data_IF_599021030801
#
_entry.id   IF_599021030801
#
_cell.length_a   1.000
_cell.length_b   1.000
_cell.length_c   1.000
_cell.angle_alpha   90.00
_cell.angle_beta   90.00
_cell.angle_gamma   90.00
#
_symmetry.space_group_name_H-M   'P 1'
#
loop_
_entity.id
_entity.type
_entity.pdbx_description
1 polymer ?
#
# COMPACT_ATOMS: atom_id res chain seq x y z
N UNK A 1 -0.32 -2.81 -19.00
CA UNK A 1 1.31 -2.48 -17.81
C UNK A 1 1.22 -4.02 -17.01
N UNK A 2 2.87 -3.99 -17.08
CA UNK A 2 3.33 -5.32 -16.16
C UNK A 2 3.33 -4.79 -14.77
N UNK A 3 2.33 -5.57 -13.47
CA UNK A 3 2.62 -5.22 -12.50
C UNK A 3 3.69 -5.68 -11.72
N UNK A 4 4.88 -4.97 -12.05
CA UNK A 4 5.90 -5.07 -11.44
C UNK A 4 5.89 -4.82 -9.92
N UNK A 5 5.44 -3.69 -9.37
CA UNK A 5 5.60 -3.41 -7.84
C UNK A 5 5.09 -4.64 -7.15
N UNK A 6 3.70 -5.14 -7.37
CA UNK A 6 3.19 -5.89 -6.80
C UNK A 6 3.36 -7.19 -6.85
N UNK A 7 4.08 -7.72 -8.21
CA UNK A 7 5.01 -9.03 -8.27
C UNK A 7 6.18 -8.93 -7.01
N UNK A 8 6.61 -8.11 -7.18
CA UNK A 8 7.70 -7.34 -6.18
C UNK A 8 7.34 -8.36 -5.02
N UNK A 9 6.32 -7.09 -4.28
CA UNK A 9 5.35 -7.21 -3.15
C UNK A 9 5.05 -9.18 -3.10
N UNK A 10 4.79 -9.19 -3.60
CA UNK A 10 4.04 -10.92 -3.29
C UNK A 10 5.61 -12.25 -3.27
N UNK A 11 6.58 -11.79 -4.16
CA UNK A 11 7.80 -12.60 -4.17
C UNK A 11 8.86 -12.47 -2.66
N UNK A 12 8.55 -10.97 -2.44
CA UNK A 12 9.21 -11.03 -1.45
C UNK A 12 8.77 -11.33 0.18
N UNK A 13 7.27 -11.11 0.11
CA UNK A 13 6.19 -11.75 1.10
C UNK A 13 6.42 -13.23 1.36
N UNK A 14 6.63 -14.10 -0.38
CA UNK A 14 6.71 -15.84 -0.13
C UNK A 14 7.86 -15.91 -0.24
N UNK A 15 8.66 -15.03 0.18
CA UNK A 15 10.38 -15.46 -0.15
C UNK A 15 10.58 -16.44 -1.73
N UNK A 16 9.94 -16.46 -2.24
CA UNK A 16 10.28 -16.79 -3.72
C UNK A 16 11.30 -16.54 -4.70
N UNK A 17 11.57 -15.32 -4.35
CA UNK A 17 12.25 -14.13 -5.47
C UNK A 17 13.66 -13.26 -4.50
N UNK A 18 14.76 -13.02 -4.94
CA UNK A 18 15.46 -11.96 -4.55
C UNK A 18 15.84 -10.87 -5.23
N UNK A 19 14.93 -10.82 -5.99
CA UNK A 19 14.65 -9.46 -7.39
C UNK A 19 15.11 -8.42 -6.52
N UNK A 20 15.61 -7.85 -7.51
CA UNK A 20 15.78 -5.68 -7.09
C UNK A 20 14.34 -5.33 -8.10
N UNK A 21 13.91 -4.54 -7.61
CA UNK A 21 12.82 -3.61 -8.06
C UNK A 21 13.56 -2.01 -8.41
N UNK A 22 13.70 -1.66 -9.86
CA UNK A 22 14.21 -0.27 -9.94
C UNK A 22 13.02 0.42 -10.84
N UNK A 23 13.41 1.93 -10.25
CA UNK A 23 12.37 3.18 -10.46
C UNK A 23 13.54 3.33 -11.69
N UNK A 24 12.76 3.65 -12.76
CA UNK A 24 12.91 4.71 -14.06
C UNK A 24 12.48 5.72 -13.93
N UNK A 25 13.23 6.97 -13.80
CA UNK A 25 12.57 8.58 -13.88
C UNK A 25 12.94 9.33 -14.88
N UNK A 26 12.54 9.85 -15.59
CA UNK A 26 13.34 10.54 -16.49
C UNK A 26 14.04 11.76 -16.71
N UNK A 27 14.29 12.06 -15.35
CA UNK A 27 15.13 12.88 -14.60
C UNK A 27 16.48 12.63 -14.03
N UNK A 28 17.01 11.57 -13.95
CA UNK A 28 18.07 10.68 -12.95
C UNK A 28 18.20 9.25 -13.50
N UNK A 29 19.68 8.79 -12.62
CA UNK A 29 19.46 7.26 -13.12
C UNK A 29 18.71 6.59 -12.13
N UNK A 30 18.56 5.42 -12.70
CA UNK A 30 18.01 4.77 -11.83
C UNK A 30 18.15 4.42 -11.00
N UNK A 31 17.25 4.15 -9.88
CA UNK A 31 16.73 3.82 -8.48
C UNK A 31 16.86 3.10 -7.87
N UNK A 32 17.39 1.68 -7.32
CA UNK A 32 16.65 0.96 -6.56
C UNK A 32 15.67 1.44 -4.99
N UNK A 33 14.22 0.53 -5.34
CA UNK A 33 13.05 0.93 -4.52
C UNK A 33 13.37 -0.66 -3.60
N UNK A 34 13.67 -0.62 -2.47
CA UNK A 34 14.10 -1.46 -1.52
C UNK A 34 12.72 -1.86 -0.90
N UNK A 35 12.03 -3.21 -1.09
CA UNK A 35 10.83 -3.70 -1.53
C UNK A 35 10.41 -3.89 0.10
N UNK A 36 11.01 -4.10 0.77
CA UNK A 36 11.59 -3.96 2.35
C UNK A 36 10.55 -2.79 2.84
N UNK A 37 10.65 -1.76 1.87
CA UNK A 37 9.70 -0.28 2.56
C UNK A 37 8.20 -1.08 2.53
N UNK A 38 7.96 -1.86 1.77
CA UNK A 38 6.51 -2.03 1.98
C UNK A 38 6.43 -2.82 2.93
N UNK A 39 7.26 -2.99 3.52
CA UNK A 39 6.53 -4.06 4.71
C UNK A 39 6.76 -3.28 6.56
N UNK A 40 6.93 -2.11 5.82
CA UNK A 40 7.19 -1.01 7.73
C UNK A 40 6.26 -1.34 8.29
N UNK A 41 6.95 -1.89 9.49
CA UNK A 41 6.04 -1.18 10.79
C UNK A 41 5.56 0.17 11.35
N UNK A 42 4.74 0.70 12.47
CA UNK A 42 4.13 1.81 12.50
C UNK A 42 5.79 2.92 13.18
N UNK A 43 6.58 1.88 13.94
CA UNK A 43 7.56 2.27 14.26
C UNK A 43 8.70 3.02 13.82
N UNK A 44 9.06 2.19 12.05
CA UNK A 44 9.28 2.47 11.02
C UNK A 44 8.74 3.09 9.75
N UNK A 45 7.87 4.27 10.17
CA UNK A 45 7.20 5.15 9.84
C UNK A 45 7.64 6.16 9.66
N UNK A 46 8.04 7.06 8.69
CA UNK A 46 8.28 8.46 8.98
C UNK A 46 7.64 9.47 9.37
N UNK A 47 7.70 10.65 10.37
CA UNK A 47 6.88 11.99 11.15
C UNK A 47 5.51 11.90 10.13
N UNK A 48 5.91 12.78 9.30
CA UNK A 48 4.32 12.73 8.23
C UNK A 48 3.70 11.41 8.12
N UNK A 49 3.73 10.32 7.78
CA UNK A 49 3.14 9.30 7.86
C UNK A 49 2.47 8.78 9.13
N UNK A 50 3.33 8.77 10.23
CA UNK A 50 2.53 8.76 11.73
C UNK A 50 1.02 9.16 11.81
N UNK A 51 1.60 10.86 11.38
CA UNK A 51 1.12 11.85 11.66
C UNK A 51 -0.19 11.88 11.04
N UNK A 52 -0.24 11.45 9.75
CA UNK A 52 -1.41 11.04 8.65
C UNK A 52 -2.46 9.78 9.20
N UNK A 53 -2.02 9.12 10.04
CA UNK A 53 -2.07 7.79 10.34
C UNK A 53 -2.88 8.19 11.87
N UNK A 54 -2.29 9.35 12.62
CA UNK A 54 -2.91 10.03 14.16
C UNK A 54 -4.59 11.02 13.40
N UNK A 55 -4.45 11.32 12.19
CA UNK A 55 -5.48 12.41 12.08
C UNK A 55 -6.50 12.02 11.04
N UNK A 56 -6.34 10.56 11.13
CA UNK A 56 -8.02 9.55 10.51
C UNK A 56 -8.61 9.85 11.47
N UNK A 57 -10.07 9.94 10.78
CA UNK A 57 -11.29 9.86 11.53
C UNK A 57 -12.44 8.70 11.05
N UNK A 58 -13.05 8.22 11.83
CA UNK A 58 -14.13 7.37 10.88
C UNK A 58 -13.52 6.23 10.45
N UNK A 59 -14.38 6.16 8.74
CA UNK A 59 -13.96 5.06 8.07
C UNK A 59 -13.17 5.71 6.81
N UNK A 60 -11.87 4.79 7.23
CA UNK A 60 -10.85 5.08 6.35
C UNK A 60 -10.32 4.55 5.23
N UNK A 61 -9.88 5.04 3.50
CA UNK A 61 -9.98 4.56 3.00
C UNK A 61 -8.54 4.50 2.66
N UNK A 62 -7.46 3.56 2.39
CA UNK A 62 -6.13 3.33 2.44
C UNK A 62 -5.71 3.55 0.67
N UNK A 63 -5.54 4.53 -0.15
CA UNK A 63 -5.41 4.23 -1.50
C UNK A 63 -4.21 4.20 -2.21
N UNK A 64 -3.87 2.84 -3.01
CA UNK A 64 -2.85 2.58 -2.98
C UNK A 64 -1.84 2.00 -2.23
N UNK A 65 -2.69 1.25 -1.32
CA UNK A 65 -1.77 0.37 -0.37
C UNK A 65 -0.89 -0.57 -0.25
N UNK A 66 -0.84 -0.83 -1.64
CA UNK A 66 0.50 -2.03 -2.19
C UNK A 66 0.51 -2.91 -0.81
N UNK A 67 1.55 -3.02 -0.50
CA UNK A 67 1.25 -4.24 0.79
C UNK A 67 0.05 -4.60 1.61
N UNK A 68 -0.13 -3.16 2.14
CA UNK A 68 -1.19 -3.04 3.11
C UNK A 68 -0.63 -2.50 4.30
N UNK A 69 0.67 -1.42 4.94
CA UNK A 69 1.34 -1.28 6.12
C UNK A 69 0.35 -0.34 6.64
N UNK A 70 -0.11 0.70 5.89
CA UNK A 70 -0.38 1.97 6.44
C UNK A 70 -2.26 1.21 7.05
N UNK A 71 -2.79 0.37 6.14
CA UNK A 71 -4.32 0.08 6.67
C UNK A 71 -4.40 -1.50 7.94
N UNK A 72 -2.87 -1.76 7.69
CA UNK A 72 -2.98 -2.93 8.46
C UNK A 72 -2.90 -1.90 10.03
N UNK A 73 -2.01 -0.85 10.28
CA UNK A 73 -1.78 -0.28 11.73
C UNK A 73 -3.29 0.10 11.77
N UNK A 74 -3.51 0.92 11.00
CA UNK A 74 -5.15 1.64 11.60
C UNK A 74 -5.70 0.56 11.83
N UNK A 75 -6.06 -0.86 11.60
CA UNK A 75 -6.89 -2.16 11.55
C UNK A 75 -6.47 -2.75 12.96
N UNK A 76 -4.93 -2.57 13.57
CA UNK A 76 -4.61 -3.01 14.78
C UNK A 76 -5.07 -1.88 15.37
N UNK A 77 -5.24 -0.38 14.94
CA UNK A 77 -5.43 0.39 16.29
C UNK A 77 -7.25 0.63 16.16
N UNK A 78 -8.12 -0.52 15.62
CA UNK A 78 -10.08 -0.25 15.68
C UNK A 78 -10.85 0.53 14.39
N UNK A 79 -9.86 1.32 13.73
CA UNK A 79 -10.64 1.37 12.68
C UNK A 79 -10.90 0.80 11.57
N UNK A 80 -12.40 1.55 11.14
CA UNK A 80 -13.06 0.58 9.89
C UNK A 80 -12.12 1.16 8.99
N UNK A 81 -11.10 0.55 8.12
CA UNK A 81 -10.29 0.94 7.31
C UNK A 81 -10.65 -0.60 6.18
N UNK A 82 -10.24 0.25 4.66
CA UNK A 82 -10.14 -0.48 3.33
C UNK A 82 -8.90 -0.37 2.77
N UNK A 83 -8.32 -1.04 2.19
CA UNK A 83 -7.21 -0.95 1.12
C UNK A 83 -7.11 -1.18 -0.14
N UNK A 84 -7.32 0.10 -1.14
CA UNK A 84 -7.76 -0.18 -2.47
C UNK A 84 -6.29 -0.03 -3.52
N UNK A 85 -6.08 -1.46 -4.29
CA UNK A 85 -4.90 -1.31 -4.54
C UNK A 85 -5.42 -2.13 -5.76
N UNK A 86 -4.66 -1.57 -7.07
CA UNK A 86 -4.89 -2.20 -8.92
C UNK A 86 -4.10 -3.28 -8.85
N UNK A 87 -3.15 -3.52 -7.89
CA UNK A 87 -2.20 -4.95 -8.62
C UNK A 87 -3.32 -6.07 -7.42
N UNK A 88 -3.36 -6.60 -8.44
CA UNK A 88 -4.22 -7.93 -7.85
C UNK A 88 -2.55 -8.88 -6.85
N UNK A 89 -1.66 -8.69 -7.64
CA UNK A 89 -0.44 -9.31 -6.66
C UNK A 89 -0.15 -8.66 -4.67
N UNK A 90 -0.39 -7.76 -5.15
CA UNK A 90 -0.39 -6.71 -3.90
C UNK A 90 -1.64 -7.47 -3.08
N UNK A 91 -3.16 -6.74 -3.06
CA UNK A 91 -4.19 -7.66 -2.97
C UNK A 91 -3.66 -8.40 -2.09
N UNK A 92 -3.68 -10.09 -2.97
CA UNK A 92 -3.35 -11.28 -1.93
C UNK A 92 -2.34 -11.33 -0.84
N UNK A 93 -1.62 -10.50 -1.33
CA UNK A 93 -0.51 -10.28 -0.24
C UNK A 93 -1.21 -9.61 1.04
N UNK A 94 -1.65 -8.10 0.80
CA UNK A 94 -2.57 -7.37 1.57
C UNK A 94 -3.46 -8.71 2.83
N UNK A 95 -4.45 -9.50 1.35
CA UNK A 95 -5.21 -10.19 2.42
C UNK A 95 -4.35 -11.76 3.22
N UNK A 96 -3.37 -12.12 3.01
CA UNK A 96 -2.51 -12.59 3.16
C UNK A 96 -1.68 -12.45 4.31
N UNK A 97 -1.52 -10.91 4.84
CA UNK A 97 -0.93 -10.32 6.01
C UNK A 97 -2.12 -10.25 6.44
N UNK A 98 -3.67 -10.40 6.43
CA UNK A 98 -4.58 -10.02 7.73
C UNK A 98 -5.31 -9.15 7.49
N UNK A 99 -5.28 -8.51 6.56
CA UNK A 99 -6.19 -7.08 6.13
C UNK A 99 -7.31 -7.52 5.49
N UNK A 100 -8.62 -7.17 6.20
CA UNK A 100 -10.10 -7.70 5.89
C UNK A 100 -10.47 -7.11 4.86
N UNK A 101 -10.54 -5.78 5.36
CA UNK A 101 -11.06 -4.93 4.09
C UNK A 101 -9.93 -4.65 2.62
N UNK A 102 -9.88 -6.05 1.95
CA UNK A 102 -9.35 -5.39 0.89
C UNK A 102 -9.96 -5.47 -0.51
N UNK A 103 -9.61 -3.96 -1.57
CA UNK A 103 -10.39 -3.50 -2.68
C UNK A 103 -9.46 -3.66 -3.42
N UNK A 104 -9.49 -4.47 -4.59
CA UNK A 104 -8.73 -4.45 -5.73
C UNK A 104 -9.48 -3.87 -6.83
N UNK A 105 -8.64 -3.18 -7.30
CA UNK A 105 -9.36 -2.21 -8.02
C UNK A 105 -8.94 -0.86 -8.94
N UNK A 106 -8.99 -0.27 -9.53
CA UNK A 106 -8.67 1.18 -9.95
C UNK A 106 -9.86 2.18 -9.13
N UNK A 107 -8.57 3.19 -8.28
CA UNK A 107 -9.07 4.38 -7.90
C UNK A 107 -10.13 5.31 -9.32
N UNK A 108 -10.22 5.55 -10.17
CA UNK A 108 -10.90 6.23 -10.94
C UNK A 108 -12.11 5.71 -11.07
N UNK A 109 -12.57 4.01 -11.28
CA UNK A 109 -13.20 3.45 -11.21
C UNK A 109 -14.22 2.76 -10.27
N UNK A 110 -13.71 3.20 -8.88
CA UNK A 110 -13.88 3.18 -7.95
C UNK A 110 -15.30 3.95 -7.51
N UNK A 111 -16.46 3.35 -6.91
CA UNK A 111 -17.76 4.12 -6.99
C UNK A 111 -18.83 3.42 -5.70
N UNK A 112 -17.61 2.77 -4.40
CA UNK A 112 -18.51 1.87 -3.80
C UNK A 112 -17.97 2.64 -2.34
N UNK A 113 -18.68 3.20 -1.79
CA UNK A 113 -18.92 3.32 -0.22
C UNK A 113 -18.63 4.76 -0.28
N UNK A 114 -18.66 5.55 0.86
CA UNK A 114 -18.49 6.84 1.38
C UNK A 114 -17.34 6.57 2.41
N UNK A 115 -16.23 7.36 2.95
CA UNK A 115 -15.16 7.04 3.85
C UNK A 115 -14.76 8.71 4.29
N UNK A 116 -14.62 8.74 5.76
CA UNK A 116 -14.75 9.89 6.12
C UNK A 116 -13.18 10.44 6.28
N UNK A 117 -12.09 9.41 6.09
CA UNK A 117 -10.82 9.77 5.60
C UNK A 117 -10.23 9.12 4.70
N UNK A 118 -9.61 9.75 3.77
CA UNK A 118 -8.62 9.15 2.44
C UNK A 118 -6.99 9.23 2.47
N UNK A 119 -6.68 8.31 3.00
CA UNK A 119 -4.68 8.39 3.07
C UNK A 119 -4.82 8.27 1.30
N UNK A 120 -3.91 9.19 0.63
CA UNK A 120 -2.81 9.08 -0.44
C UNK A 120 -1.48 9.04 0.07
N UNK A 121 -1.20 8.63 0.29
CA UNK A 121 0.43 8.43 1.54
C UNK A 121 1.46 7.55 0.29
N UNK A 122 2.83 8.45 0.25
CA UNK A 122 3.71 7.84 -0.71
C UNK A 122 3.21 8.16 -1.91
N UNK A 123 4.24 7.41 -3.13
CA UNK A 123 3.73 7.59 -4.48
C UNK A 123 2.71 6.37 -4.91
N UNK A 124 1.76 5.83 -3.96
CA UNK A 124 0.93 4.45 -4.05
C UNK A 124 -0.09 4.66 -5.18
N UNK A 125 -0.11 5.26 -5.66
CA UNK A 125 -1.30 5.80 -6.86
C UNK A 125 -0.64 5.73 -8.07
N UNK A 126 0.75 6.11 -8.10
CA UNK A 126 1.25 6.06 -9.42
C UNK A 126 1.04 6.51 -10.78
N UNK A 127 1.02 7.59 -10.29
CA UNK A 127 0.21 8.45 -10.96
C UNK A 127 1.68 9.08 -12.16
#
# INVERSE_FOLDING_TARGET
MIDLPGLAIKNFYTKTSRGKLYVHDTFGPRVEMPISLYFRSEKQLPALEKKALELCKGKVLDIGAGAGSHALILQNKNYDVAGLEISPAACEVMTQRGLKNVICGDIFKFDDGQFDSLLLLMNGIGL
#
